data_IF_580690789705
#
_entry.id   IF_580690789705
#
_cell.length_a   1.000
_cell.length_b   1.000
_cell.length_c   1.000
_cell.angle_alpha   90.00
_cell.angle_beta   90.00
_cell.angle_gamma   90.00
#
_symmetry.space_group_name_H-M   'P 1'
#
loop_
_entity.id
_entity.type
_entity.pdbx_description
1 polymer ?
#
# COMPACT_ATOMS: atom_id res chain seq x y z
N UNK A 1 6.42 14.14 -11.05
CA UNK A 1 5.69 14.90 -9.94
C UNK A 1 5.75 14.24 -8.19
N UNK A 2 6.70 14.22 -8.01
CA UNK A 2 6.41 13.53 -6.24
C UNK A 2 4.95 14.29 -5.70
N UNK A 3 5.08 13.21 -4.78
CA UNK A 3 3.40 13.09 -3.69
C UNK A 3 3.72 14.62 -3.10
N UNK A 4 2.93 15.44 -2.85
CA UNK A 4 2.56 16.61 -2.09
C UNK A 4 2.45 16.38 -0.58
N UNK A 5 2.79 16.78 0.48
CA UNK A 5 2.42 16.04 1.39
C UNK A 5 0.92 16.62 2.17
N UNK A 6 0.22 16.08 2.15
CA UNK A 6 -1.40 15.85 2.32
C UNK A 6 -2.03 15.81 1.49
N UNK A 7 -1.83 15.44 -0.05
CA UNK A 7 -2.37 15.29 -1.28
C UNK A 7 -2.73 13.59 -1.37
N UNK A 8 -3.55 13.52 -1.89
CA UNK A 8 -3.78 11.85 -2.73
C UNK A 8 -3.10 11.67 -3.50
N UNK A 9 -1.85 10.66 -3.21
CA UNK A 9 -0.81 10.49 -4.73
C UNK A 9 -1.37 8.96 -5.16
N UNK A 10 -1.99 8.49 -6.37
CA UNK A 10 -1.64 7.72 -7.05
C UNK A 10 -0.37 7.02 -7.94
N UNK A 11 -0.41 5.83 -7.25
CA UNK A 11 0.94 5.45 -8.53
C UNK A 11 0.63 4.96 -9.87
N UNK A 12 1.33 5.36 -10.44
CA UNK A 12 1.65 5.70 -12.79
C UNK A 12 1.28 4.39 -12.82
N UNK A 13 1.73 3.14 -12.02
CA UNK A 13 1.36 1.49 -12.64
C UNK A 13 -0.14 1.61 -11.99
N UNK A 14 -0.73 1.42 -11.14
CA UNK A 14 -2.17 1.65 -11.22
C UNK A 14 -3.02 2.37 -12.57
N UNK A 15 -2.81 3.66 -12.83
CA UNK A 15 -3.93 3.59 -14.46
C UNK A 15 -3.45 2.64 -15.28
N UNK A 16 -2.95 1.45 -15.28
CA UNK A 16 -3.01 0.98 -16.49
C UNK A 16 -3.39 -0.22 -16.91
N UNK A 17 -4.23 -0.98 -15.11
CA UNK A 17 -5.11 -1.78 -15.29
C UNK A 17 -6.08 -1.48 -14.67
N UNK A 18 -6.54 -0.02 -14.28
CA UNK A 18 -7.88 0.46 -14.19
C UNK A 18 -8.33 0.04 -12.39
N UNK A 19 -7.24 0.43 -11.82
CA UNK A 19 -7.29 -0.08 -10.14
C UNK A 19 -6.15 1.00 -9.68
N UNK A 20 -6.68 1.98 -9.40
CA UNK A 20 -5.68 3.51 -8.53
C UNK A 20 -6.24 2.97 -7.16
N UNK A 21 -4.92 2.30 -6.54
CA UNK A 21 -4.80 2.88 -4.68
C UNK A 21 -4.28 4.32 -4.70
N UNK A 22 -4.89 5.23 -3.78
CA UNK A 22 -4.60 6.50 -3.57
C UNK A 22 -3.93 6.61 -2.18
N UNK A 23 -2.80 7.05 -2.05
CA UNK A 23 -1.75 7.10 -0.93
C UNK A 23 -1.35 8.53 -0.55
N UNK A 24 -2.00 8.94 0.83
CA UNK A 24 -1.94 10.13 0.98
C UNK A 24 -0.86 9.93 2.51
N UNK A 25 0.21 10.71 2.02
CA UNK A 25 1.05 11.42 3.28
C UNK A 25 1.00 11.85 4.17
N UNK A 26 0.64 12.00 5.18
CA UNK A 26 0.84 12.91 6.45
C UNK A 26 1.77 12.71 7.03
N UNK A 27 2.10 13.54 8.37
CA UNK A 27 3.50 14.01 9.24
C UNK A 27 4.25 12.72 9.05
N UNK A 28 3.34 12.05 10.36
CA UNK A 28 3.55 10.41 10.71
C UNK A 28 2.93 9.43 10.11
N UNK A 29 1.96 9.67 9.49
CA UNK A 29 0.66 8.88 9.14
C UNK A 29 0.82 8.63 7.53
N UNK A 30 0.19 7.15 7.26
CA UNK A 30 0.02 7.06 5.96
C UNK A 30 -1.48 7.03 5.68
N UNK A 31 -2.47 7.22 4.67
CA UNK A 31 -3.56 7.08 4.58
C UNK A 31 -3.78 6.33 3.29
N UNK A 32 -4.74 5.58 3.16
CA UNK A 32 -4.68 4.09 1.66
C UNK A 32 -6.16 3.81 1.30
N UNK A 33 -6.46 4.39 0.14
CA UNK A 33 -7.83 3.59 0.19
C UNK A 33 -7.98 3.45 -1.87
N UNK A 34 -9.37 3.32 -1.89
CA UNK A 34 -9.64 2.55 -2.97
C UNK A 34 -9.83 3.73 -3.92
N UNK A 35 -9.21 4.13 -4.78
CA UNK A 35 -10.11 5.13 -5.52
C UNK A 35 -11.17 4.56 -6.75
N UNK A 36 -11.57 3.89 -7.09
CA UNK A 36 -13.29 3.06 -6.91
C UNK A 36 -13.81 3.58 -5.99
N UNK A 37 -14.02 3.45 -4.60
CA UNK A 37 -14.48 3.55 -3.76
C UNK A 37 -14.37 4.62 -3.13
N UNK A 38 -14.09 5.76 -3.13
CA UNK A 38 -13.46 7.47 -2.68
C UNK A 38 -14.37 7.53 -1.47
N UNK A 39 -15.60 7.16 -1.61
CA UNK A 39 -16.27 7.31 -0.34
C UNK A 39 -16.39 6.07 1.07
N UNK A 40 -15.34 5.10 0.50
CA UNK A 40 -14.57 4.09 1.13
C UNK A 40 -14.33 3.94 2.39
N UNK A 41 -13.79 2.61 2.66
CA UNK A 41 -12.65 2.80 3.88
C UNK A 41 -11.61 2.85 3.60
N UNK A 42 -10.70 3.82 4.56
CA UNK A 42 -9.40 4.64 3.98
C UNK A 42 -8.50 3.73 5.11
N UNK A 43 -7.49 2.94 5.34
CA UNK A 43 -6.49 2.30 5.87
C UNK A 43 -5.49 3.37 6.45
N UNK A 44 -5.48 3.49 7.74
CA UNK A 44 -4.11 4.02 8.54
C UNK A 44 -3.23 4.41 9.27
N UNK A 45 -2.13 4.38 8.77
CA UNK A 45 -1.19 3.66 9.12
C UNK A 45 0.56 4.56 9.86
N UNK A 46 1.06 4.04 10.41
CA UNK A 46 2.25 5.35 10.73
C UNK A 46 3.30 4.84 9.41
N UNK A 47 4.21 6.08 9.20
CA UNK A 47 5.07 5.69 7.71
C UNK A 47 6.22 4.46 8.02
N UNK A 48 6.54 4.28 9.28
CA UNK A 48 7.75 3.19 9.67
C UNK A 48 6.89 2.01 9.36
N UNK A 49 5.71 1.74 9.59
CA UNK A 49 4.48 0.59 9.22
C UNK A 49 4.34 0.62 8.09
N UNK A 50 4.08 1.39 7.28
CA UNK A 50 4.15 1.28 5.71
C UNK A 50 5.56 1.36 5.50
N UNK A 51 6.48 1.49 5.75
CA UNK A 51 8.12 1.61 5.03
C UNK A 51 8.20 -0.02 5.47
N UNK A 52 8.18 -0.31 6.61
CA UNK A 52 8.13 -1.70 7.16
C UNK A 52 7.20 -2.74 6.16
N UNK A 53 6.00 -2.43 5.54
CA UNK A 53 5.35 -3.01 5.03
C UNK A 53 5.48 -3.55 3.11
N UNK A 54 6.14 -2.44 2.90
CA UNK A 54 6.40 -1.98 1.24
C UNK A 54 7.65 -3.09 1.36
N UNK A 55 8.40 -3.03 2.33
CA UNK A 55 10.12 -3.40 2.42
C UNK A 55 9.81 -5.54 2.26
N UNK A 56 8.36 -5.96 3.13
CA UNK A 56 8.04 -6.39 3.36
C UNK A 56 7.47 -7.37 1.48
N UNK A 57 6.73 -6.95 1.30
CA UNK A 57 5.81 -6.84 0.14
C UNK A 57 7.15 -7.18 -1.07
N UNK A 58 7.97 -6.33 -1.27
CA UNK A 58 9.37 -6.69 -2.03
C UNK A 58 10.48 -7.68 -2.19
N UNK A 59 9.91 -7.83 -0.79
CA UNK A 59 10.94 -9.56 -0.29
C UNK A 59 9.54 -10.42 -0.69
N UNK A 60 8.67 -10.49 -0.70
CA UNK A 60 8.09 -11.52 -1.04
C UNK A 60 8.24 -12.18 -2.75
N UNK A 61 8.37 -13.44 -2.72
CA UNK A 61 8.39 -14.36 -4.07
C UNK A 61 6.74 -13.86 -5.06
N UNK A 62 7.53 -14.13 -6.62
CA UNK A 62 6.13 -13.75 -7.74
C UNK A 62 4.97 -14.47 -6.92
N UNK A 63 5.18 -15.88 -6.68
CA UNK A 63 3.69 -16.54 -5.70
C UNK A 63 3.99 -16.65 -4.63
N UNK A 64 2.99 -15.69 -3.87
CA UNK A 64 2.81 -16.02 -2.56
C UNK A 64 1.88 -17.32 -2.22
N UNK A 65 2.99 -18.09 -1.12
CA UNK A 65 1.67 -19.19 -0.81
C UNK A 65 0.20 -18.65 0.06
N UNK A 66 -0.78 -19.21 -0.07
CA UNK A 66 -1.91 -18.54 0.92
C UNK A 66 -1.62 -18.17 1.84
N UNK A 67 -0.70 -18.85 2.64
CA UNK A 67 -0.39 -18.92 4.52
C UNK A 67 0.61 -17.89 4.46
N UNK A 68 1.17 -17.39 3.71
CA UNK A 68 2.03 -16.45 3.89
C UNK A 68 2.02 -14.61 3.25
N UNK A 69 1.06 -13.91 4.60
CA UNK A 69 0.70 -12.82 5.02
C UNK A 69 1.80 -11.93 4.76
N UNK A 70 1.93 -11.04 4.08
CA UNK A 70 2.86 -10.02 4.41
C UNK A 70 2.38 -8.53 5.50
N UNK A 71 3.09 -8.14 6.16
CA UNK A 71 2.63 -7.87 7.11
C UNK A 71 4.01 -6.56 7.91
N UNK A 72 3.11 -5.40 8.31
CA UNK A 72 4.19 -4.99 9.31
C UNK A 72 3.65 -4.24 10.61
N UNK A 73 4.27 -4.71 11.95
CA UNK A 73 3.53 -4.47 13.20
C UNK A 73 5.14 -3.71 13.83
N UNK A 74 4.78 -1.92 13.68
CA UNK A 74 6.11 -1.62 14.46
C UNK A 74 5.36 -0.99 15.50
N UNK A 75 4.40 -0.18 15.67
CA UNK A 75 3.74 0.69 16.92
C UNK A 75 2.39 -0.12 16.85
N UNK A 76 2.26 -1.06 16.74
CA UNK A 76 0.74 -1.97 17.35
C UNK A 76 -0.42 -1.47 16.51
N UNK A 77 -0.16 -0.98 15.48
CA UNK A 77 -1.01 -0.88 14.57
C UNK A 77 -0.52 -2.42 13.17
N UNK A 78 -1.42 -2.86 12.45
CA UNK A 78 -0.96 -4.19 11.91
C UNK A 78 -1.28 -3.39 10.88
N UNK A 79 -0.38 -3.63 9.33
CA UNK A 79 -0.80 -3.61 8.31
C UNK A 79 -0.41 -4.63 7.35
N UNK A 80 -1.02 -5.48 7.64
CA UNK A 80 -1.04 -6.50 6.63
C UNK A 80 -1.53 -6.92 5.16
N UNK A 81 -1.34 -7.69 4.15
CA UNK A 81 -1.92 -8.15 2.87
C UNK A 81 -1.96 -9.83 3.21
N UNK A 82 -3.29 -10.06 3.20
CA UNK A 82 -3.75 -11.57 2.92
C UNK A 82 -3.49 -12.24 1.34
N UNK A 83 -3.00 -12.95 1.51
CA UNK A 83 -3.10 -13.46 -0.40
C UNK A 83 -4.34 -13.88 -0.53
N UNK A 84 -5.04 -13.87 -1.70
CA UNK A 84 -5.95 -14.62 -2.15
C UNK A 84 -5.83 -15.60 -2.82
N UNK A 85 -7.00 -16.53 -3.16
CA UNK A 85 -6.72 -17.79 -3.96
C UNK A 85 -6.72 -17.36 -5.52
N UNK A 86 -7.01 -16.20 -5.67
CA UNK A 86 -7.09 -15.56 -7.01
C UNK A 86 -6.06 -15.38 -7.63
N UNK A 87 -4.60 -15.14 -6.88
CA UNK A 87 -3.76 -14.61 -7.39
C UNK A 87 -3.41 -12.97 -6.59
N UNK A 88 -4.49 -12.52 -5.67
CA UNK A 88 -4.90 -10.98 -5.52
C UNK A 88 -4.62 -10.76 -4.34
N UNK A 89 -4.44 -9.95 -3.90
CA UNK A 89 -4.63 -9.83 -1.75
C UNK A 89 -5.25 -8.93 -1.65
N UNK A 90 -6.01 -8.98 0.00
CA UNK A 90 -6.48 -8.03 0.75
C UNK A 90 -5.59 -7.42 1.65
N UNK A 91 -5.32 -6.38 1.57
CA UNK A 91 -4.86 -5.35 2.59
C UNK A 91 -5.63 -4.54 3.71
N UNK A 92 -5.58 -5.12 5.19
CA UNK A 92 -5.79 -4.78 5.77
C UNK A 92 -5.34 -4.03 7.23
N UNK A 93 -6.16 -3.29 7.85
CA UNK A 93 -5.56 -2.95 9.04
C UNK A 93 -6.54 -3.90 10.06
N UNK A 94 -5.84 -3.91 11.57
CA UNK A 94 -6.53 -4.42 12.37
C UNK A 94 -7.83 -4.45 12.65
N UNK A 95 -8.75 -3.22 11.88
CA UNK A 95 -10.00 -3.41 11.92
C UNK A 95 -10.52 -3.93 11.02
N UNK A 96 -11.85 -3.33 10.65
CA UNK A 96 -12.92 -3.71 9.88
C UNK A 96 -12.33 -3.08 8.31
N UNK A 97 -11.91 -2.37 8.24
CA UNK A 97 -11.35 -1.83 6.39
C UNK A 97 -10.55 -2.88 5.88
N UNK A 98 -11.25 -2.97 4.74
CA UNK A 98 -10.05 -3.73 4.09
C UNK A 98 -10.10 -3.14 2.16
N UNK A 99 -8.94 -3.75 1.75
CA UNK A 99 -9.30 -3.35 0.41
C UNK A 99 -8.48 -4.09 -0.92
N UNK A 100 -9.28 -5.10 -1.34
CA UNK A 100 -9.09 -6.14 -2.58
C UNK A 100 -8.81 -5.79 -3.77
N UNK A 101 -7.41 -6.43 -3.94
CA UNK A 101 -7.30 -6.43 -5.01
C UNK A 101 -7.54 -8.08 -5.74
N UNK A 102 -7.29 -7.80 -6.99
CA UNK A 102 -7.26 -8.91 -8.01
C UNK A 102 -5.81 -8.88 -8.24
N UNK A 103 -5.41 -9.95 -8.88
CA UNK A 103 -4.10 -10.47 -9.25
C UNK A 103 -3.59 -9.79 -10.18
N UNK A 104 -4.17 -8.90 -11.20
CA UNK A 104 -3.43 -8.06 -11.94
C UNK A 104 -3.07 -6.74 -11.48
N UNK A 105 -3.93 -6.16 -10.90
CA UNK A 105 -3.70 -4.82 -9.49
C UNK A 105 -3.06 -5.32 -8.85
N UNK A 106 -2.54 -6.61 -8.24
CA UNK A 106 -1.51 -7.27 -6.88
C UNK A 106 0.39 -7.14 -7.52
N UNK A 107 0.06 -7.41 -8.85
CA UNK A 107 1.29 -7.52 -9.80
C UNK A 107 1.70 -5.75 -9.42
N UNK A 108 0.49 -5.12 -10.27
CA UNK A 108 0.81 -3.71 -10.43
C UNK A 108 1.15 -2.76 -9.07
N UNK A 109 0.33 -3.12 -7.67
CA UNK A 109 0.97 -2.69 -6.61
C UNK A 109 2.86 -2.87 -6.58
N UNK A 110 2.91 -4.11 -6.95
CA UNK A 110 4.56 -4.62 -6.44
C UNK A 110 5.48 -4.31 -7.02
N UNK A 111 5.09 -3.79 -8.20
CA UNK A 111 6.04 -3.21 -9.48
C UNK A 111 6.14 -1.55 -9.21
N UNK A 112 5.03 -1.09 -8.59
CA UNK A 112 4.98 0.36 -7.91
C UNK A 112 5.60 0.66 -6.77
N UNK A 113 5.73 -0.76 -5.94
CA UNK A 113 6.84 -0.51 -4.40
C UNK A 113 8.18 -1.32 -4.84
N UNK A 114 8.54 -1.57 -6.24
CA UNK A 114 9.88 -1.75 -6.53
C UNK A 114 10.58 -0.77 -6.97
N UNK A 115 9.64 -0.17 -7.80
CA UNK A 115 9.97 1.38 -8.31
C UNK A 115 9.75 2.54 -7.42
N UNK A 116 10.30 1.97 -6.19
CA UNK A 116 10.18 2.68 -5.06
C UNK A 116 9.25 4.45 -5.19
N UNK A 117 7.92 4.16 -5.60
CA UNK A 117 6.89 4.87 -5.99
C UNK A 117 5.84 5.33 -4.59
N UNK A 118 5.70 4.56 -3.57
CA UNK A 118 4.98 4.34 -2.44
C UNK A 118 5.84 4.76 -1.19
N UNK A 119 7.86 5.04 -1.32
CA UNK A 119 8.27 5.49 -0.25
C UNK A 119 7.71 6.95 -0.24
N UNK A 120 7.76 7.28 1.12
CA UNK A 120 7.02 8.55 1.72
C UNK A 120 8.32 9.38 1.15
N UNK A 121 7.98 10.48 0.65
CA UNK A 121 9.11 11.94 0.22
C UNK A 121 10.10 11.55 1.08
N UNK A 122 11.13 11.97 0.74
CA UNK A 122 12.39 11.52 1.86
C UNK A 122 12.33 13.12 2.27
N UNK A 123 11.37 13.22 3.76
CA UNK A 123 11.05 14.41 4.07
C UNK A 123 12.73 14.86 4.50
N UNK A 124 13.77 14.40 4.31
CA UNK A 124 15.75 15.19 4.19
C UNK A 124 15.72 15.48 3.25
N UNK A 125 15.18 16.50 2.68
CA UNK A 125 16.16 18.04 1.96
C UNK A 125 14.79 18.85 1.80
N UNK A 126 14.57 19.59 2.26
CA UNK A 126 13.85 21.01 2.19
C UNK A 126 14.72 22.24 2.63
N UNK A 127 15.72 22.29 2.55
CA UNK A 127 16.52 23.51 3.23
C UNK A 127 17.18 24.02 2.20
#
# INVERSE_FOLDING_TARGET
MGARPGDWFVSSYSNATGTCVEVRFRDTLVDVRDSKDRSGPVLTVSDAEWTAFLADVDRQPARVAPDRAAHARTDGRSLAAEPTTDGGAVLHTGGTERLVFTDAEWIAYRRGVRAGEFSPPDTATQH
#
